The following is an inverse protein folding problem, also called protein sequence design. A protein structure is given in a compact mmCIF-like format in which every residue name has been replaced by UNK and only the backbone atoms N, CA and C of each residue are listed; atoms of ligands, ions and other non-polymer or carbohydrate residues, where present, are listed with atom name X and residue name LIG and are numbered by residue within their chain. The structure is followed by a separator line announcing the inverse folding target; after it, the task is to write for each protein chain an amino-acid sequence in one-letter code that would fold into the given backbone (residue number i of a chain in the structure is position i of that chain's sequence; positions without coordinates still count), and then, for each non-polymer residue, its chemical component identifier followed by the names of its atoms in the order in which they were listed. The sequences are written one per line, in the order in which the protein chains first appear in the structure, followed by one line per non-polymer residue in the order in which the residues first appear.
data_IF_520841302986
#
_entry.id   IF_520841302986
#
_cell.length_a   1.000
_cell.length_b   1.000
_cell.length_c   1.000
_cell.angle_alpha   90.00
_cell.angle_beta   90.00
_cell.angle_gamma   90.00
#
_symmetry.space_group_name_H-M   'P 1'
#
loop_
_entity.id
_entity.type
_entity.pdbx_description
1 polymer ?
#
# COMPACT_ATOMS: atom_id res chain seq x y z
N UNK A 1 -4.14 21.01 10.53
CA UNK A 1 -3.55 20.92 9.30
C UNK A 1 -4.55 20.13 8.67
N UNK A 2 -4.98 21.16 7.62
CA UNK A 2 -5.63 20.06 6.17
C UNK A 2 -4.87 19.30 5.49
N UNK A 3 -4.18 17.87 6.21
CA UNK A 3 -3.79 17.10 5.67
C UNK A 3 -4.88 16.76 4.50
N UNK A 4 -4.04 17.10 3.14
CA UNK A 4 -4.50 16.55 1.62
C UNK A 4 -4.55 15.22 0.67
N UNK A 5 -4.55 15.26 -0.26
CA UNK A 5 -4.07 14.09 -0.94
C UNK A 5 -2.55 14.22 -1.02
N UNK A 6 -2.31 15.24 -1.47
CA UNK A 6 -0.68 15.74 -1.57
C UNK A 6 0.22 14.68 -0.63
N UNK A 7 0.43 14.69 0.93
CA UNK A 7 0.68 14.48 1.95
C UNK A 7 0.69 12.70 1.85
N UNK A 8 -0.11 12.03 1.62
CA UNK A 8 -0.31 10.58 1.46
C UNK A 8 0.74 9.99 0.18
N UNK A 9 0.51 11.16 -1.07
CA UNK A 9 1.49 10.59 -1.73
C UNK A 9 2.59 10.81 -1.95
N UNK A 10 3.09 12.31 -1.25
CA UNK A 10 4.67 12.17 -0.39
C UNK A 10 5.70 11.22 0.56
N UNK A 11 4.29 10.82 1.43
CA UNK A 11 4.94 9.97 2.65
C UNK A 11 4.91 8.40 1.59
N UNK A 12 4.34 8.24 0.88
CA UNK A 12 3.92 6.74 -0.17
C UNK A 12 5.57 6.88 -1.31
N UNK A 13 5.98 7.57 -1.70
CA UNK A 13 7.15 8.63 -2.51
C UNK A 13 7.99 8.19 -1.64
N UNK A 14 7.67 8.71 -0.39
CA UNK A 14 9.28 8.57 0.65
C UNK A 14 9.54 7.60 0.90
N UNK A 15 8.53 7.00 1.22
CA UNK A 15 8.41 5.55 2.22
C UNK A 15 8.89 4.83 1.36
N UNK A 16 8.99 4.78 0.03
CA UNK A 16 9.35 3.50 -1.14
C UNK A 16 10.84 3.78 -1.25
N UNK A 17 11.39 4.90 -1.16
CA UNK A 17 12.49 5.29 -1.95
C UNK A 17 13.69 5.28 -0.27
N UNK A 18 12.97 5.07 1.30
CA UNK A 18 13.80 4.56 1.82
C UNK A 18 13.49 3.04 1.95
N UNK A 19 12.64 2.40 2.27
CA UNK A 19 12.55 1.00 2.13
C UNK A 19 12.76 0.23 1.19
N UNK A 20 12.70 0.86 -0.27
CA UNK A 20 12.65 -0.12 -1.47
C UNK A 20 11.56 -0.67 -1.83
N UNK A 21 10.43 -0.27 -1.30
CA UNK A 21 9.05 -0.86 -1.18
C UNK A 21 7.54 -0.18 -1.10
N UNK A 22 6.65 -0.09 -1.35
CA UNK A 22 5.74 0.54 -1.41
C UNK A 22 5.02 0.31 -0.45
N UNK A 23 4.32 1.04 0.09
CA UNK A 23 3.69 0.77 2.06
C UNK A 23 2.89 0.31 1.86
N UNK A 24 2.07 -0.52 2.91
CA UNK A 24 1.07 -1.23 2.81
C UNK A 24 -0.07 -0.49 3.65
N UNK A 25 -1.42 -0.48 3.45
CA UNK A 25 -2.63 0.35 4.20
C UNK A 25 -2.52 0.74 5.60
N UNK A 26 -1.87 -0.49 6.20
CA UNK A 26 -1.92 -0.90 7.82
C UNK A 26 -0.68 0.50 8.44
N UNK A 27 0.31 0.26 7.49
CA UNK A 27 1.80 1.47 7.48
C UNK A 27 0.92 2.85 7.25
N UNK A 28 0.23 2.94 6.23
CA UNK A 28 -0.80 4.17 6.38
C UNK A 28 -1.16 4.27 7.61
N UNK A 29 -2.29 3.87 8.21
CA UNK A 29 -2.84 3.84 9.33
C UNK A 29 -2.39 4.06 10.30
N UNK A 30 -0.72 3.30 10.18
CA UNK A 30 -0.16 3.39 11.60
C UNK A 30 0.35 5.31 11.61
N UNK A 31 0.33 6.00 10.42
CA UNK A 31 0.88 6.95 10.46
C UNK A 31 0.14 7.97 10.41
N UNK A 32 -1.19 7.79 9.58
CA UNK A 32 -2.19 8.87 9.26
C UNK A 32 -3.57 8.92 10.47
N UNK A 33 -3.71 7.20 10.72
CA UNK A 33 -4.70 7.04 11.86
C UNK A 33 -5.92 6.71 10.85
N UNK A 34 -6.86 5.62 11.34
CA UNK A 34 -7.59 4.84 10.92
C UNK A 34 -8.90 6.02 9.63
N UNK A 35 -9.47 6.74 10.59
CA UNK A 35 -10.25 7.81 9.91
C UNK A 35 -9.91 8.57 8.22
N UNK A 36 -8.62 9.03 8.47
CA UNK A 36 -7.70 10.01 7.28
C UNK A 36 -7.72 8.84 6.38
N UNK A 37 -7.40 7.93 6.84
CA UNK A 37 -7.51 6.96 5.68
C UNK A 37 -8.60 6.24 4.68
N UNK A 38 -9.41 5.95 5.74
CA UNK A 38 -10.78 5.90 4.98
C UNK A 38 -11.48 6.86 4.40
N UNK A 39 -11.49 8.09 5.03
CA UNK A 39 -11.46 9.50 3.87
C UNK A 39 -10.63 9.40 3.09
N UNK A 40 -9.25 9.08 2.71
CA UNK A 40 -8.87 9.19 1.31
C UNK A 40 -9.01 7.67 0.72
N UNK A 41 -9.95 6.84 0.85
CA UNK A 41 -9.76 5.73 0.50
C UNK A 41 -10.13 5.27 -0.64
N UNK A 42 -10.93 6.36 -1.90
CA UNK A 42 -10.39 6.86 -3.18
C UNK A 42 -9.30 6.88 -3.56
N UNK A 43 -8.51 7.88 -3.09
CA UNK A 43 -6.99 7.85 -3.52
C UNK A 43 -5.91 6.93 -3.35
N UNK A 44 -6.13 6.31 -1.63
CA UNK A 44 -5.17 4.64 -1.75
C UNK A 44 -5.72 3.92 -2.75
N UNK A 45 -6.90 3.62 -2.77
CA UNK A 45 -7.13 2.53 -3.94
C UNK A 45 -6.78 3.16 -5.19
N UNK A 46 -6.37 4.43 -5.51
CA UNK A 46 -6.00 4.56 -7.03
C UNK A 46 -4.31 4.57 -7.01
N UNK A 47 -3.26 4.80 -5.82
CA UNK A 47 -2.25 4.75 -5.48
C UNK A 47 -2.25 2.75 -5.28
N UNK A 48 -2.82 1.75 -5.33
CA UNK A 48 -3.35 1.09 -5.52
C UNK A 48 -2.95 0.12 -6.67
N UNK A 49 -3.77 0.81 -7.36
CA UNK A 49 -3.73 0.66 -8.71
C UNK A 49 -2.35 0.62 -9.80
N UNK A 50 -1.84 1.95 -9.60
CA UNK A 50 -1.10 1.90 -9.73
C UNK A 50 0.83 1.39 -9.14
N UNK A 51 0.46 0.50 -8.04
CA UNK A 51 1.53 -0.15 -7.84
C UNK A 51 2.22 0.55 -6.50
N UNK A 52 1.95 1.77 -6.03
CA UNK A 52 2.26 2.83 -5.11
C UNK A 52 1.82 2.46 -3.92
N UNK A 53 0.66 1.47 -3.01
CA UNK A 53 0.35 0.85 -2.60
C UNK A 53 0.64 -0.86 -2.29
N UNK A 54 0.95 -1.65 -1.47
CA UNK A 54 1.11 -2.93 -1.29
C UNK A 54 -0.21 -3.46 -0.56
N UNK A 55 -0.32 -4.84 -0.99
CA UNK A 55 -1.34 -5.51 0.03
C UNK A 55 0.25 -5.97 1.42
N UNK A 56 -0.77 -5.72 2.32
CA UNK A 56 -0.27 -6.32 3.48
C UNK A 56 0.12 -7.83 3.45
N UNK A 57 1.60 -8.41 3.97
CA UNK A 57 2.04 -9.71 3.85
C UNK A 57 1.42 -10.31 5.00
N UNK A 58 0.25 -9.42 5.66
CA UNK A 58 -0.55 -10.50 7.05
C UNK A 58 -1.94 -11.01 6.22
N UNK A 59 -1.98 -10.89 5.18
CA UNK A 59 -2.98 -12.06 4.33
C UNK A 59 -1.90 -13.13 4.48
N UNK A 60 -1.45 -14.03 5.18
CA UNK A 60 -0.62 -14.80 5.53
C UNK A 60 -0.40 -15.98 4.19
N UNK A 61 0.73 -15.56 3.44
CA UNK A 61 1.70 -16.54 2.74
C UNK A 61 2.31 -17.58 3.81
N UNK A 62 1.76 -17.83 4.71
CA UNK A 62 2.32 -19.00 5.46
C UNK A 62 1.75 -20.41 4.80
N UNK A 63 0.73 -20.93 4.06
CA UNK A 63 0.51 -21.97 3.53
C UNK A 63 -0.09 -21.82 2.16
N UNK A 64 0.24 -20.06 1.44
CA UNK A 64 -0.90 -20.28 0.06
C UNK A 64 0.85 -20.25 -0.77
N UNK A 65 1.25 -21.47 -0.85
CA UNK A 65 2.37 -21.77 -2.04
C UNK A 65 2.17 -21.04 -3.39
N UNK A 66 2.89 -20.17 -3.53
CA UNK A 66 2.05 -19.30 -4.92
C UNK A 66 1.92 -20.57 -6.35
N UNK A 67 1.00 -21.46 -6.54
CA UNK A 67 1.26 -22.41 -7.55
C UNK A 67 1.70 -22.09 -8.83
N UNK A 68 2.76 -22.26 -8.95
CA UNK A 68 3.65 -22.12 -10.42
C UNK A 68 2.53 -22.34 -11.25
N UNK A 69 2.54 -21.81 -11.97
CA UNK A 69 2.15 -21.66 -13.28
C UNK A 69 2.69 -22.34 -14.36
N UNK A 70 2.96 -23.03 -14.72
CA UNK A 70 3.58 -23.40 -15.47
C UNK A 70 3.40 -23.05 -17.07
N UNK A 71 4.41 -22.01 -17.53
CA UNK A 71 4.72 -21.25 -18.98
C UNK A 71 4.77 -22.11 -19.93
N UNK A 72 3.27 -22.61 -20.19
CA UNK A 72 3.40 -23.53 -21.55
C UNK A 72 4.35 -22.86 -22.47
N UNK A 73 5.43 -23.07 -23.07
CA UNK A 73 6.22 -23.16 -24.25
C UNK A 73 5.28 -23.01 -25.60
#
# INVERSE_FOLDING_TARGET
MKINDTYIAEFVGNYTRRKGYPPTVEELVEVFGFVMVTKSLYYIISLYRIGMIRNSLYFGTKDLQLLPLKAEN
#
